data_IF_564733017153
#
_entry.id   IF_564733017153
#
_cell.length_a   1.000
_cell.length_b   1.000
_cell.length_c   1.000
_cell.angle_alpha   90.00
_cell.angle_beta   90.00
_cell.angle_gamma   90.00
#
_symmetry.space_group_name_H-M   'P 1'
#
loop_
_entity.id
_entity.type
_entity.pdbx_description
1 polymer ?
#
# COMPACT_ATOMS: atom_id res chain seq x y z
N UNK A 1 -21.06 32.97 29.31
CA UNK A 1 -20.63 31.42 29.24
C UNK A 1 -20.65 31.52 27.51
N UNK A 2 -19.53 31.42 27.17
CA UNK A 2 -19.16 31.33 25.52
C UNK A 2 -18.41 29.94 24.74
N UNK A 3 -18.06 29.00 26.01
CA UNK A 3 -16.87 28.11 25.76
C UNK A 3 -18.11 26.99 25.32
N UNK A 4 -19.32 26.47 25.31
CA UNK A 4 -19.96 25.31 25.13
C UNK A 4 -20.16 25.98 23.27
N UNK A 5 -19.99 27.07 22.55
CA UNK A 5 -20.49 27.01 21.61
C UNK A 5 -19.46 27.05 20.30
N UNK A 6 -18.31 26.94 21.13
CA UNK A 6 -16.97 26.78 19.81
C UNK A 6 -16.66 25.17 19.76
N UNK A 7 -16.95 24.40 21.11
CA UNK A 7 -16.90 22.95 20.92
C UNK A 7 -17.93 22.03 19.66
N UNK A 8 -18.93 22.50 20.12
CA UNK A 8 -20.39 22.38 18.88
C UNK A 8 -19.90 22.21 18.01
N UNK A 9 -19.57 24.08 17.31
CA UNK A 9 -19.08 24.20 15.88
C UNK A 9 -18.36 23.33 15.38
N UNK A 10 -17.04 23.18 16.53
CA UNK A 10 -15.64 22.24 15.93
C UNK A 10 -16.17 20.81 15.52
N UNK A 11 -17.00 20.38 16.68
CA UNK A 11 -17.48 18.79 16.13
C UNK A 11 -18.47 18.40 15.07
N UNK A 12 -18.81 19.59 14.48
CA UNK A 12 -20.24 20.14 13.40
C UNK A 12 -18.99 20.10 12.28
N UNK A 13 -17.79 20.65 11.99
CA UNK A 13 -16.86 21.25 11.47
C UNK A 13 -16.01 19.52 10.97
N UNK A 14 -15.87 18.76 12.30
CA UNK A 14 -15.11 17.82 11.90
C UNK A 14 -16.25 16.36 11.73
N UNK A 15 -18.06 16.64 11.48
CA UNK A 15 -18.96 15.73 11.02
C UNK A 15 -19.17 15.91 9.89
N UNK A 16 -18.68 17.49 8.79
CA UNK A 16 -19.25 17.56 7.85
C UNK A 16 -17.76 17.28 7.34
N UNK A 17 -16.26 17.32 7.94
CA UNK A 17 -15.22 16.86 6.75
C UNK A 17 -15.24 15.26 6.93
N UNK A 18 -15.38 15.06 7.78
CA UNK A 18 -15.81 13.16 7.95
C UNK A 18 -17.43 12.97 6.73
N UNK A 19 -17.92 13.33 6.02
CA UNK A 19 -19.26 13.50 5.45
C UNK A 19 -18.79 13.85 4.23
N UNK A 20 -17.38 14.40 4.20
CA UNK A 20 -16.97 13.84 2.63
C UNK A 20 -17.85 13.21 1.74
N UNK A 21 -17.95 13.13 0.49
CA UNK A 21 -18.99 12.20 -0.49
C UNK A 21 -17.70 11.33 -1.02
N UNK A 22 -17.09 10.12 -0.41
CA UNK A 22 -16.15 9.67 -1.28
C UNK A 22 -16.64 8.99 -2.21
N UNK A 23 -16.58 9.41 -3.56
CA UNK A 23 -16.85 8.16 -5.01
C UNK A 23 -15.64 7.20 -5.23
N UNK A 24 -16.15 6.45 -4.70
CA UNK A 24 -14.97 4.94 -4.65
C UNK A 24 -15.11 4.91 -6.05
N UNK A 25 -13.40 4.74 -6.67
CA UNK A 25 -13.32 4.15 -8.32
C UNK A 25 -13.92 2.91 -8.45
N UNK A 26 -14.64 2.74 -9.60
CA UNK A 26 -15.37 1.62 -10.20
C UNK A 26 -14.88 0.45 -10.42
N UNK A 27 -14.73 -0.66 -10.80
CA UNK A 27 -14.10 -1.87 -11.02
C UNK A 27 -13.24 -1.92 -12.05
N UNK A 28 -13.67 -1.16 -12.96
CA UNK A 28 -13.24 -0.85 -14.36
C UNK A 28 -11.80 0.33 -14.18
N UNK A 29 -12.46 1.13 -13.95
CA UNK A 29 -11.23 2.26 -13.45
C UNK A 29 -10.17 1.48 -12.63
N UNK A 30 -10.53 0.41 -11.75
CA UNK A 30 -9.12 -0.15 -11.26
C UNK A 30 -8.51 -0.80 -11.94
N UNK A 31 -9.46 -1.38 -12.74
CA UNK A 31 -8.72 -2.84 -13.53
C UNK A 31 -7.96 -1.70 -14.89
N UNK A 32 -8.07 -0.87 -15.17
CA UNK A 32 -7.78 0.17 -16.37
C UNK A 32 -6.40 0.44 -15.44
N UNK A 33 -6.69 1.23 -14.66
CA UNK A 33 -5.18 1.72 -13.97
C UNK A 33 -4.15 0.65 -13.11
N UNK A 34 -4.47 -0.69 -13.33
CA UNK A 34 -3.38 -1.90 -12.99
C UNK A 34 -2.69 -1.94 -14.04
N UNK A 35 -3.90 -2.29 -15.25
CA UNK A 35 -3.05 -2.47 -16.45
C UNK A 35 -2.17 -1.59 -17.14
N UNK A 36 -2.53 0.07 -16.66
CA UNK A 36 -1.61 0.87 -16.96
C UNK A 36 -0.27 0.90 -16.64
N UNK A 37 -0.25 0.41 -15.46
CA UNK A 37 0.91 0.32 -14.17
C UNK A 37 1.54 -0.92 -15.21
N UNK A 38 1.10 -1.83 -15.31
CA UNK A 38 1.56 -3.37 -15.65
C UNK A 38 2.19 -2.65 -17.33
N UNK A 39 1.65 -2.25 -17.99
CA UNK A 39 2.64 -1.17 -19.16
C UNK A 39 3.81 -0.45 -18.94
N UNK A 40 3.48 0.39 -18.00
CA UNK A 40 4.60 1.35 -17.64
C UNK A 40 5.59 0.60 -16.94
N UNK A 41 5.20 -0.73 -16.23
CA UNK A 41 6.62 -1.23 -15.73
C UNK A 41 7.23 -1.96 -16.84
N UNK A 42 6.70 -2.97 -17.92
CA UNK A 42 6.90 -3.63 -19.06
C UNK A 42 8.45 -2.74 -19.66
N UNK A 43 7.43 -1.34 -20.10
CA UNK A 43 8.49 -0.38 -20.83
C UNK A 43 9.48 -0.52 -20.77
N UNK A 44 9.35 -0.11 -18.98
CA UNK A 44 10.35 0.74 -17.70
C UNK A 44 11.52 -0.18 -17.79
N UNK A 45 11.25 -1.42 -17.47
CA UNK A 45 11.97 -2.72 -17.65
C UNK A 45 12.95 -3.04 -18.65
N UNK A 46 12.02 -3.14 -20.18
CA UNK A 46 12.66 -3.17 -21.52
C UNK A 46 13.87 -2.35 -21.63
N UNK A 47 13.49 -0.96 -21.63
CA UNK A 47 14.53 0.45 -21.60
C UNK A 47 15.76 -0.12 -21.26
N UNK A 48 15.88 -0.87 -19.59
CA UNK A 48 16.27 -1.20 -18.90
C UNK A 48 17.49 -2.01 -19.21
N UNK A 49 16.77 -3.26 -19.48
CA UNK A 49 17.75 -3.93 -20.05
C UNK A 49 18.61 -4.08 -21.30
N UNK A 50 18.28 -3.07 -22.09
CA UNK A 50 19.29 -2.85 -23.15
C UNK A 50 20.35 -1.86 -22.22
N UNK A 51 19.70 -1.11 -21.60
CA UNK A 51 20.76 0.50 -21.49
C UNK A 51 20.50 0.95 -20.13
N UNK A 52 21.31 1.51 -19.18
CA UNK A 52 20.75 2.06 -17.91
C UNK A 52 20.09 3.66 -17.99
N UNK A 53 18.85 4.33 -17.92
CA UNK A 53 18.72 5.68 -18.40
C UNK A 53 17.98 5.85 -16.82
N UNK A 54 18.34 7.36 -16.10
CA UNK A 54 18.00 7.72 -15.02
C UNK A 54 16.70 7.99 -15.12
N UNK A 55 16.17 8.54 -15.87
CA UNK A 55 14.97 9.06 -16.04
C UNK A 55 13.75 7.80 -16.32
N UNK A 56 14.15 6.90 -16.76
CA UNK A 56 13.08 5.69 -16.78
C UNK A 56 13.18 4.27 -15.50
N UNK A 57 14.47 4.59 -15.14
CA UNK A 57 14.96 4.20 -13.57
C UNK A 57 13.79 4.99 -12.34
N UNK A 58 13.87 6.35 -12.67
CA UNK A 58 12.90 6.86 -11.63
C UNK A 58 11.36 6.49 -12.02
N UNK A 59 11.34 6.22 -13.58
CA UNK A 59 9.83 5.80 -13.73
C UNK A 59 9.65 4.89 -13.12
N UNK A 60 10.48 4.14 -13.26
CA UNK A 60 10.16 2.08 -12.79
C UNK A 60 10.10 2.20 -11.60
N UNK A 61 10.87 3.07 -10.60
CA UNK A 61 10.11 3.10 -9.20
C UNK A 61 9.00 3.56 -8.50
N UNK A 62 8.35 4.65 -9.71
CA UNK A 62 7.63 5.28 -9.06
C UNK A 62 6.35 4.59 -9.34
N UNK A 63 6.70 3.69 -10.47
CA UNK A 63 5.37 3.10 -11.10
C UNK A 63 5.40 1.70 -10.23
N UNK A 64 6.02 0.97 -9.60
CA UNK A 64 6.20 -0.17 -8.55
C UNK A 64 6.24 0.51 -7.45
N UNK A 65 6.47 1.52 -6.74
CA UNK A 65 6.37 1.86 -5.35
C UNK A 65 4.71 1.78 -5.20
N UNK A 66 3.65 2.46 -6.49
CA UNK A 66 2.39 2.79 -6.52
C UNK A 66 1.44 1.16 -6.82
N UNK A 67 1.86 0.36 -7.35
CA UNK A 67 1.35 -0.93 -7.32
C UNK A 67 1.87 -1.67 -6.27
N UNK A 68 3.08 -1.75 -5.46
CA UNK A 68 2.96 -1.68 -4.04
C UNK A 68 2.09 -1.49 -3.40
N UNK A 69 1.96 -0.02 -3.14
CA UNK A 69 0.92 0.95 -2.47
C UNK A 69 -0.72 -0.27 -2.93
N UNK A 70 -1.08 0.56 -4.14
CA UNK A 70 -2.15 -0.30 -4.18
C UNK A 70 -2.62 -1.42 -3.62
N UNK A 71 -1.87 -2.59 -4.18
CA UNK A 71 -2.41 -4.15 -3.77
C UNK A 71 -1.70 -4.09 -2.69
N UNK A 72 -0.83 -3.71 -1.72
CA UNK A 72 -0.93 -3.82 -0.32
C UNK A 72 -1.63 -3.14 0.81
N UNK A 73 -2.66 -1.90 -0.11
CA UNK A 73 -3.04 -0.75 0.68
C UNK A 73 -2.65 -0.01 1.82
N UNK A 74 -1.35 -0.03 1.12
CA UNK A 74 -0.06 0.71 2.00
C UNK A 74 -0.12 2.47 1.67
N UNK A 75 0.26 3.04 2.72
CA UNK A 75 0.25 4.60 2.51
C UNK A 75 1.79 4.84 1.69
N UNK A 76 2.01 6.03 1.05
CA UNK A 76 3.30 6.33 -0.16
C UNK A 76 4.66 6.00 1.51
N UNK A 77 4.66 6.50 2.38
CA UNK A 77 5.44 7.19 3.37
C UNK A 77 5.93 5.71 4.17
N UNK A 78 4.95 4.82 4.12
CA UNK A 78 5.08 2.76 4.55
C UNK A 78 5.99 2.08 3.21
N UNK A 79 5.44 2.40 2.20
CA UNK A 79 6.62 1.72 1.34
C UNK A 79 7.55 2.50 0.69
N UNK A 80 7.96 3.73 0.45
CA UNK A 80 9.37 4.43 0.60
C UNK A 80 10.15 3.54 1.58
N UNK A 81 9.94 3.22 2.94
CA UNK A 81 10.82 2.69 3.86
C UNK A 81 11.27 0.78 3.90
N UNK A 82 10.25 0.70 2.56
CA UNK A 82 10.39 -0.70 2.50
C UNK A 82 11.80 -1.01 1.81
N UNK A 83 12.52 -1.81 2.58
CA UNK A 83 13.87 -2.35 2.09
C UNK A 83 13.63 -3.68 1.77
N UNK A 84 14.75 -4.19 0.64
CA UNK A 84 14.76 -5.61 -0.18
C UNK A 84 14.56 -6.93 0.97
N UNK A 85 15.73 -6.48 2.05
CA UNK A 85 16.23 -7.16 3.02
C UNK A 85 14.64 -7.51 3.75
N UNK A 86 13.88 -6.72 4.40
CA UNK A 86 12.33 -6.94 4.50
C UNK A 86 11.57 -8.12 3.58
N UNK A 87 11.52 -8.13 2.46
CA UNK A 87 11.40 -8.95 1.80
C UNK A 87 12.23 -10.45 1.61
N UNK A 88 13.12 -9.99 1.66
CA UNK A 88 13.71 -11.62 2.34
C UNK A 88 13.35 -12.25 3.20
N UNK A 89 12.95 -12.11 4.12
CA UNK A 89 12.14 -12.49 5.41
C UNK A 89 10.50 -12.56 5.44
N UNK A 90 10.13 -12.72 4.28
CA UNK A 90 8.72 -12.46 3.69
C UNK A 90 8.17 -14.12 4.24
N UNK A 91 7.35 -14.62 4.85
CA UNK A 91 6.09 -15.14 5.89
C UNK A 91 5.56 -15.35 4.89
N UNK A 92 5.13 -16.63 4.32
CA UNK A 92 4.38 -17.36 3.49
C UNK A 92 3.04 -17.45 4.94
N UNK A 93 1.94 -17.76 4.40
CA UNK A 93 0.69 -18.54 4.85
C UNK A 93 1.23 -19.94 4.76
N UNK A 94 1.19 -20.52 6.28
CA UNK A 94 1.94 -21.83 6.39
C UNK A 94 0.79 -22.84 5.90
N UNK A 95 0.90 -24.01 5.34
CA UNK A 95 -0.24 -25.26 4.62
C UNK A 95 -1.35 -25.49 5.51
N UNK A 96 -1.07 -25.90 6.62
CA UNK A 96 -1.70 -26.11 7.51
C UNK A 96 -3.02 -25.10 7.95
N UNK A 97 -3.30 -23.93 7.92
CA UNK A 97 -3.66 -22.62 7.47
C UNK A 97 -4.69 -22.54 6.19
N UNK A 98 -3.46 -23.03 5.52
CA UNK A 98 -4.31 -22.44 3.61
C UNK A 98 -5.41 -23.94 3.61
N UNK A 99 -5.11 -25.02 4.17
CA UNK A 99 -6.61 -25.97 4.32
C UNK A 99 -7.44 -26.01 4.62
N UNK A 100 -7.72 -24.90 5.87
CA UNK A 100 -8.96 -24.40 6.16
C UNK A 100 -9.76 -23.44 5.71
N UNK A 101 -8.78 -22.86 4.31
CA UNK A 101 -9.68 -21.82 3.50
C UNK A 101 -10.56 -22.95 2.68
N UNK A 102 -11.83 -22.01 1.98
CA UNK A 102 -11.96 -22.71 1.01
C UNK A 102 -11.43 -22.87 -0.12
N UNK A 103 -11.91 -24.39 -1.18
CA UNK A 103 -11.31 -24.31 -2.05
C UNK A 103 -11.02 -23.33 -3.11
N UNK A 104 -12.06 -22.69 -3.42
CA UNK A 104 -12.12 -21.57 -4.13
C UNK A 104 -10.88 -20.20 -3.77
N UNK A 105 -10.45 -20.61 -2.57
CA UNK A 105 -9.67 -19.04 -1.82
C UNK A 105 -8.18 -20.06 -1.19
N UNK A 106 -8.01 -21.18 -1.99
CA UNK A 106 -6.80 -21.98 -1.20
C UNK A 106 -5.27 -21.43 -2.24
N UNK A 107 -6.15 -21.32 -3.09
CA UNK A 107 -4.84 -20.57 -4.28
C UNK A 107 -4.49 -19.35 -3.93
N UNK A 108 -5.00 -18.82 -3.66
CA UNK A 108 -5.29 -17.37 -3.29
C UNK A 108 -4.35 -17.25 -1.96
N UNK A 109 -4.61 -17.93 -1.00
CA UNK A 109 -3.93 -17.72 0.11
C UNK A 109 -2.69 -18.44 0.24
N UNK A 110 -2.31 -19.02 -1.12
CA UNK A 110 -0.41 -19.43 -1.27
C UNK A 110 0.05 -18.28 -1.63
N UNK A 111 -0.56 -17.55 -1.90
CA UNK A 111 -0.11 -16.19 -2.98
C UNK A 111 0.16 -15.41 -2.07
N UNK A 112 -0.13 -15.04 -0.21
CA UNK A 112 0.25 -14.27 0.64
C UNK A 112 1.22 -14.60 1.15
N UNK A 113 1.72 -13.02 1.15
CA UNK A 113 3.02 -13.79 2.59
C UNK A 113 2.90 -12.15 3.32
N UNK A 114 3.04 -12.38 4.71
CA UNK A 114 3.73 -10.61 5.26
C UNK A 114 5.09 -10.70 5.32
N UNK A 115 5.81 -9.13 5.08
CA UNK A 115 6.62 -9.05 5.72
C UNK A 115 6.77 -8.13 6.67
N UNK A 116 7.68 -7.98 7.68
CA UNK A 116 7.73 -7.22 8.85
C UNK A 116 8.42 -5.89 8.43
N UNK A 117 7.83 -4.79 8.39
CA UNK A 117 8.83 -3.58 8.03
C UNK A 117 9.19 -3.04 9.77
N UNK A 118 10.61 -2.76 9.47
CA UNK A 118 11.31 -1.77 10.79
C UNK A 118 10.32 -0.62 10.98
N UNK A 119 9.76 -0.92 12.00
CA UNK A 119 9.21 0.52 12.41
C UNK A 119 10.27 1.83 12.89
N UNK A 120 9.68 2.80 13.28
CA UNK A 120 10.58 3.90 13.94
C UNK A 120 11.37 2.95 14.65
N UNK A 121 12.89 3.09 15.06
CA UNK A 121 13.44 2.73 16.43
C UNK A 121 13.60 3.82 17.36
N UNK A 122 12.85 4.57 17.20
CA UNK A 122 13.13 5.69 18.22
C UNK A 122 11.90 6.43 19.04
N UNK A 123 11.05 4.77 19.91
CA UNK A 123 10.46 5.62 20.79
C UNK A 123 10.50 4.48 21.64
N UNK A 124 11.85 4.11 22.83
CA UNK A 124 11.98 3.61 23.93
C UNK A 124 10.55 5.01 24.56
N UNK A 125 9.64 4.55 25.06
CA UNK A 125 8.56 4.87 26.05
C UNK A 125 9.23 4.18 27.12
N UNK A 126 10.45 4.89 27.91
CA UNK A 126 10.36 4.94 29.47
C UNK A 126 9.59 5.87 29.92
N UNK A 127 8.25 5.42 30.28
CA UNK A 127 7.84 6.30 31.62
C UNK A 127 7.28 4.86 32.50
N UNK A 128 8.61 5.65 33.80
CA UNK A 128 8.29 5.33 35.37
C UNK A 128 7.20 6.16 35.29
#
# INVERSE_FOLDING_TARGET
MPFLTKKWQWQIVLKNQRAKIVVLPKIDNINEFQKRLDVELERCIKVHTDHFHLTTWVMLNKALLVKVMVFNRKRPGDVEKSQIIEYENLQMVDEEHVRHLEDSEKDVGKMYGRYITREKLDRLLLSY
#
